data_IF_343127619473
#
_entry.id   IF_343127619473
#
_cell.length_a   1.000
_cell.length_b   1.000
_cell.length_c   1.000
_cell.angle_alpha   90.00
_cell.angle_beta   90.00
_cell.angle_gamma   90.00
#
_symmetry.space_group_name_H-M   'P 1'
#
loop_
_entity.id
_entity.type
_entity.pdbx_description
1 polymer ?
#
# COMPACT_ATOMS: atom_id res chain seq x y z
N UNK A 1 -21.53 15.62 12.61
CA UNK A 1 -22.90 15.04 11.65
C UNK A 1 -22.36 13.97 11.00
N UNK A 2 -23.53 12.96 11.45
CA UNK A 2 -23.58 11.63 11.25
C UNK A 2 -24.17 11.05 10.08
N UNK A 3 -24.00 10.83 8.81
CA UNK A 3 -24.32 10.53 7.48
C UNK A 3 -24.75 8.51 7.95
N UNK A 4 -26.14 8.77 8.34
CA UNK A 4 -26.82 7.45 8.13
C UNK A 4 -27.74 7.32 7.25
N UNK A 5 -27.39 6.97 6.13
CA UNK A 5 -28.19 6.47 4.68
C UNK A 5 -28.04 5.46 3.76
N UNK A 6 -29.04 4.66 3.93
CA UNK A 6 -28.39 3.76 2.49
C UNK A 6 -27.74 2.50 2.75
N UNK A 7 -28.73 1.28 3.02
CA UNK A 7 -28.26 -0.04 3.02
C UNK A 7 -29.81 -1.02 3.51
N UNK A 8 -30.70 -0.31 2.87
CA UNK A 8 -31.81 -1.05 3.57
C UNK A 8 -32.65 -1.30 1.83
N UNK A 9 -31.76 -1.11 0.56
CA UNK A 9 -32.99 -1.66 -0.52
C UNK A 9 -32.62 -3.04 -1.58
N UNK A 10 -31.34 -3.65 -1.01
CA UNK A 10 -30.66 -4.48 -1.69
C UNK A 10 -31.46 -6.02 -1.40
N UNK A 11 -32.37 -6.00 -0.08
CA UNK A 11 -32.43 -7.45 -0.27
C UNK A 11 -33.73 -8.31 -0.12
N UNK A 12 -34.31 -7.43 -1.14
CA UNK A 12 -35.66 -7.77 -1.25
C UNK A 12 -36.28 -7.74 -3.06
N UNK A 13 -35.22 -8.80 -3.48
CA UNK A 13 -35.55 -8.81 -5.32
C UNK A 13 -34.90 -10.08 -5.38
N UNK A 14 -34.41 -11.20 -4.41
CA UNK A 14 -34.08 -12.51 -4.83
C UNK A 14 -35.14 -13.34 -4.53
N UNK A 15 -36.28 -13.33 -3.68
CA UNK A 15 -36.93 -13.78 -3.68
C UNK A 15 -37.98 -14.76 -4.12
N UNK A 16 -38.21 -13.82 -5.17
CA UNK A 16 -39.31 -13.81 -6.12
C UNK A 16 -39.13 -14.21 -7.31
N UNK A 17 -37.67 -14.66 -7.79
CA UNK A 17 -37.95 -15.55 -9.12
C UNK A 17 -37.24 -17.12 -9.06
N UNK A 18 -37.51 -17.81 -8.17
CA UNK A 18 -37.00 -19.38 -7.94
C UNK A 18 -38.32 -19.98 -8.00
N UNK A 19 -39.70 -19.67 -7.93
CA UNK A 19 -41.12 -19.91 -7.64
C UNK A 19 -41.38 -19.82 -9.36
N UNK A 20 -41.20 -19.44 -10.45
CA UNK A 20 -41.58 -19.45 -11.71
C UNK A 20 -41.27 -20.64 -12.91
N UNK A 21 -39.77 -20.64 -11.92
CA UNK A 21 -39.02 -21.17 -12.79
C UNK A 21 -39.63 -23.26 -12.11
N UNK A 22 -40.10 -23.40 -11.22
CA UNK A 22 -39.89 -24.51 -10.59
C UNK A 22 -41.72 -24.93 -11.38
N UNK A 23 -42.34 -24.04 -11.03
CA UNK A 23 -44.30 -24.20 -11.70
C UNK A 23 -44.04 -24.33 -12.99
N UNK A 24 -42.87 -23.89 -13.96
CA UNK A 24 -43.00 -24.06 -15.23
C UNK A 24 -42.69 -24.83 -15.30
N UNK A 25 -41.49 -25.46 -14.95
CA UNK A 25 -41.06 -26.99 -15.35
C UNK A 25 -41.92 -28.37 -14.50
N UNK A 26 -42.92 -27.80 -13.41
CA UNK A 26 -43.90 -29.08 -13.29
C UNK A 26 -44.95 -29.12 -14.67
N UNK A 27 -45.54 -28.03 -14.66
CA UNK A 27 -46.60 -27.65 -15.90
C UNK A 27 -45.82 -28.52 -17.12
N UNK A 28 -44.62 -28.32 -17.55
CA UNK A 28 -44.22 -28.71 -18.41
C UNK A 28 -44.13 -30.09 -18.93
N UNK A 29 -43.71 -30.79 -17.53
CA UNK A 29 -43.58 -32.29 -17.53
C UNK A 29 -45.01 -32.97 -17.36
N UNK A 30 -45.82 -32.45 -16.84
CA UNK A 30 -47.01 -32.78 -16.65
C UNK A 30 -47.53 -33.21 -17.98
N UNK A 31 -47.77 -32.12 -18.91
CA UNK A 31 -48.77 -31.82 -20.07
C UNK A 31 -47.53 -33.08 -20.95
N UNK A 32 -46.11 -32.79 -20.95
CA UNK A 32 -45.54 -34.21 -21.92
C UNK A 32 -45.84 -35.42 -21.66
N UNK A 33 -46.12 -35.62 -20.18
CA UNK A 33 -46.63 -36.91 -19.92
C UNK A 33 -47.82 -37.76 -20.56
N UNK A 34 -49.15 -36.29 -20.41
CA UNK A 34 -50.19 -36.53 -21.37
C UNK A 34 -50.01 -37.27 -22.67
N UNK A 35 -49.32 -36.51 -23.21
CA UNK A 35 -49.23 -37.01 -24.76
C UNK A 35 -48.30 -38.27 -25.56
N UNK A 36 -46.90 -38.31 -24.83
CA UNK A 36 -46.20 -39.79 -24.90
C UNK A 36 -47.05 -41.07 -24.51
N UNK A 37 -47.89 -40.98 -24.13
CA UNK A 37 -49.04 -41.94 -23.44
C UNK A 37 -49.26 -42.97 -24.69
N UNK A 38 -49.71 -41.93 -26.06
CA UNK A 38 -49.75 -42.91 -27.39
C UNK A 38 -48.38 -43.07 -28.40
N UNK A 39 -47.41 -42.91 -28.03
CA UNK A 39 -46.06 -43.41 -28.51
C UNK A 39 -45.60 -44.65 -28.20
N UNK A 40 -45.35 -45.42 -29.36
CA UNK A 40 -45.03 -47.02 -29.08
C UNK A 40 -43.82 -47.17 -28.59
N UNK A 41 -43.61 -47.81 -27.56
CA UNK A 41 -42.69 -48.25 -26.84
C UNK A 41 -41.49 -48.82 -26.92
N UNK A 42 -41.26 -48.69 -28.93
CA UNK A 42 -39.70 -48.82 -29.09
C UNK A 42 -39.25 -47.18 -29.43
N UNK A 43 -39.83 -46.59 -29.59
CA UNK A 43 -39.75 -44.92 -29.68
C UNK A 43 -39.17 -44.44 -28.48
N UNK A 44 -39.88 -44.89 -26.83
CA UNK A 44 -39.03 -44.81 -25.54
C UNK A 44 -38.02 -45.27 -25.47
N UNK A 45 -37.58 -46.16 -25.84
CA UNK A 45 -36.57 -46.70 -25.94
C UNK A 45 -35.36 -46.17 -26.55
N UNK A 46 -35.17 -45.51 -27.37
CA UNK A 46 -34.38 -44.46 -28.08
C UNK A 46 -34.30 -43.29 -27.66
N UNK A 47 -35.18 -42.65 -27.34
CA UNK A 47 -34.93 -41.34 -26.72
C UNK A 47 -33.87 -41.77 -25.64
N UNK A 48 -34.31 -42.81 -24.59
CA UNK A 48 -34.04 -42.91 -22.91
C UNK A 48 -32.08 -43.04 -22.87
N UNK A 49 -31.57 -43.42 -24.45
CA UNK A 49 -30.32 -43.74 -24.36
C UNK A 49 -29.77 -42.46 -25.28
N UNK A 50 -30.26 -41.02 -25.74
CA UNK A 50 -29.75 -39.96 -26.54
C UNK A 50 -29.83 -39.00 -25.14
N UNK A 51 -30.54 -39.23 -24.00
CA UNK A 51 -30.68 -37.97 -23.11
C UNK A 51 -29.74 -38.17 -22.21
N UNK A 52 -28.88 -38.88 -21.91
CA UNK A 52 -27.40 -38.69 -20.90
C UNK A 52 -26.09 -37.89 -21.75
N UNK A 53 -25.61 -38.54 -23.01
CA UNK A 53 -25.72 -38.22 -24.25
C UNK A 53 -25.41 -36.63 -24.29
N UNK A 54 -26.31 -35.74 -24.51
CA UNK A 54 -26.77 -34.53 -24.54
C UNK A 54 -26.44 -33.52 -23.19
N UNK A 55 -26.71 -34.71 -21.99
CA UNK A 55 -26.33 -33.79 -21.00
C UNK A 55 -24.98 -34.26 -20.63
N UNK A 56 -24.27 -34.94 -21.21
CA UNK A 56 -23.16 -35.25 -20.54
C UNK A 56 -22.19 -33.98 -21.83
N UNK A 57 -22.76 -33.85 -22.93
CA UNK A 57 -22.28 -32.70 -23.72
C UNK A 57 -21.97 -31.38 -23.31
N UNK A 58 -23.88 -30.90 -22.57
CA UNK A 58 -24.44 -29.26 -22.17
C UNK A 58 -23.34 -29.31 -21.17
N UNK A 59 -23.20 -30.84 -20.16
CA UNK A 59 -21.91 -30.73 -19.12
C UNK A 59 -20.22 -30.07 -19.40
N UNK A 60 -20.20 -30.51 -20.22
CA UNK A 60 -18.33 -30.10 -20.72
C UNK A 60 -18.85 -28.88 -21.34
N UNK A 61 -20.10 -28.40 -22.35
CA UNK A 61 -19.70 -26.74 -22.71
C UNK A 61 -19.64 -25.96 -21.79
N UNK A 62 -20.69 -26.29 -20.53
CA UNK A 62 -20.46 -25.17 -19.24
C UNK A 62 -19.23 -25.33 -18.52
N UNK A 63 -18.35 -26.68 -18.30
CA UNK A 63 -17.47 -26.49 -17.39
C UNK A 63 -16.32 -25.46 -18.36
N UNK A 64 -16.63 -25.73 -19.64
CA UNK A 64 -15.19 -24.79 -20.33
C UNK A 64 -15.26 -23.63 -20.13
N UNK A 65 -16.96 -23.23 -20.53
CA UNK A 65 -16.77 -21.72 -20.30
C UNK A 65 -16.72 -21.20 -18.90
N UNK A 66 -16.88 -22.03 -18.01
CA UNK A 66 -16.93 -21.76 -16.51
C UNK A 66 -15.32 -21.58 -16.43
N UNK A 67 -14.41 -22.45 -16.90
CA UNK A 67 -12.93 -22.65 -16.94
C UNK A 67 -12.50 -21.50 -17.83
N UNK A 68 -13.18 -20.95 -18.58
CA UNK A 68 -12.85 -19.53 -19.24
C UNK A 68 -12.82 -18.69 -18.66
N UNK A 69 -14.22 -18.47 -18.25
CA UNK A 69 -14.50 -16.95 -17.44
C UNK A 69 -13.97 -17.04 -16.21
N UNK A 70 -13.35 -18.14 -15.10
CA UNK A 70 -12.60 -18.28 -14.19
C UNK A 70 -11.16 -17.35 -14.23
N UNK A 71 -10.87 -18.10 -15.67
CA UNK A 71 -9.27 -17.40 -15.55
C UNK A 71 -9.24 -15.91 -16.05
N UNK A 72 -10.15 -15.47 -16.90
CA UNK A 72 -10.56 -13.92 -17.57
C UNK A 72 -10.61 -13.08 -15.68
N UNK A 73 -11.67 -13.80 -14.75
CA UNK A 73 -11.01 -13.01 -13.62
C UNK A 73 -10.23 -13.04 -12.66
N UNK A 74 -9.17 -14.40 -12.71
CA UNK A 74 -8.44 -14.26 -11.67
C UNK A 74 -7.41 -13.39 -12.63
N UNK A 75 -7.17 -13.25 -14.06
CA UNK A 75 -6.00 -12.06 -13.83
C UNK A 75 -6.80 -10.87 -13.99
N UNK A 76 -7.90 -10.33 -14.16
CA UNK A 76 -8.53 -9.12 -13.83
C UNK A 76 -8.17 -8.71 -12.54
N UNK A 77 -8.28 -10.17 -11.40
CA UNK A 77 -8.04 -9.86 -9.55
C UNK A 77 -6.60 -9.55 -9.59
N UNK A 78 -5.81 -9.70 -10.72
CA UNK A 78 -4.21 -10.10 -10.45
C UNK A 78 -4.00 -8.14 -10.60
N UNK A 79 -4.36 -7.74 -11.69
CA UNK A 79 -4.16 -6.53 -11.71
C UNK A 79 -4.67 -5.31 -10.51
N UNK A 80 -5.89 -6.03 -10.62
CA UNK A 80 -6.01 -4.98 -8.73
C UNK A 80 -5.51 -5.11 -8.31
N UNK A 81 -4.99 -6.07 -7.61
CA UNK A 81 -4.25 -6.65 -6.46
C UNK A 81 -2.86 -5.39 -6.32
N UNK A 82 -2.44 -5.51 -7.86
CA UNK A 82 -1.14 -4.91 -8.15
C UNK A 82 -1.09 -3.31 -7.92
N UNK A 83 -2.54 -2.73 -8.79
CA UNK A 83 -3.02 -1.60 -8.09
C UNK A 83 -3.38 -1.41 -6.87
N UNK A 84 -3.87 -2.12 -6.15
CA UNK A 84 -3.71 -1.57 -4.69
C UNK A 84 -2.88 -2.39 -3.73
N UNK A 85 -1.58 -2.96 -4.67
CA UNK A 85 -0.36 -3.13 -3.65
C UNK A 85 0.08 -1.93 -3.75
N UNK A 86 -0.01 -1.37 -4.67
CA UNK A 86 1.18 0.08 -4.99
C UNK A 86 0.47 1.45 -4.12
N UNK A 87 -0.99 1.25 -4.60
CA UNK A 87 -1.84 2.28 -3.61
C UNK A 87 -1.56 2.04 -2.15
N UNK A 88 -0.83 0.89 -1.63
CA UNK A 88 -0.92 0.97 0.00
C UNK A 88 0.56 1.33 0.43
N UNK A 89 1.75 0.62 -0.88
CA UNK A 89 2.84 1.11 -0.61
C UNK A 89 3.35 2.64 -0.90
N UNK A 90 2.40 3.64 -1.40
CA UNK A 90 2.53 4.73 -1.38
C UNK A 90 1.46 5.64 -0.15
N UNK A 91 0.66 4.73 0.30
CA UNK A 91 -0.09 5.30 1.36
C UNK A 91 1.06 5.28 2.76
N UNK A 92 1.57 3.92 2.54
CA UNK A 92 2.97 4.01 3.47
C UNK A 92 3.92 4.36 3.53
N UNK A 93 4.76 5.02 2.26
CA UNK A 93 5.59 6.35 2.05
C UNK A 93 4.59 7.85 2.88
N UNK A 94 3.46 7.66 2.67
CA UNK A 94 2.69 9.20 2.87
C UNK A 94 3.27 9.17 4.54
N UNK A 95 2.35 8.34 4.85
CA UNK A 95 2.76 8.03 6.62
C UNK A 95 4.02 7.83 6.87
N UNK A 96 5.31 7.48 6.81
CA UNK A 96 6.61 7.86 6.97
C UNK A 96 7.25 9.76 6.69
N UNK A 97 6.56 9.64 5.55
CA UNK A 97 7.26 11.39 5.50
C UNK A 97 5.93 12.09 6.37
N UNK A 98 4.76 12.21 7.00
CA UNK A 98 4.26 12.57 7.46
C UNK A 98 4.27 12.67 9.35
N UNK A 99 5.06 11.53 9.10
CA UNK A 99 6.07 11.07 11.17
C UNK A 99 7.28 12.17 10.80
N UNK A 100 8.07 11.74 9.84
CA UNK A 100 8.92 12.95 9.91
C UNK A 100 9.14 14.64 10.11
N UNK A 101 7.61 14.81 9.15
CA UNK A 101 7.00 16.43 9.60
C UNK A 101 6.41 16.55 11.11
N UNK A 102 5.54 15.26 11.29
CA UNK A 102 5.05 15.43 12.51
C UNK A 102 5.83 16.01 13.48
N UNK A 103 6.95 15.06 13.90
CA UNK A 103 7.35 14.45 15.13
C UNK A 103 8.46 16.11 15.27
N UNK A 104 8.33 16.82 16.28
CA UNK A 104 9.23 17.33 16.69
C UNK A 104 10.96 17.87 16.50
N UNK A 105 11.64 16.83 16.95
CA UNK A 105 12.78 16.75 16.69
C UNK A 105 13.77 17.04 15.51
N UNK A 106 12.85 15.66 14.39
CA UNK A 106 12.96 15.75 13.12
C UNK A 106 12.88 17.04 12.13
N UNK A 107 11.43 17.65 12.94
CA UNK A 107 10.88 18.76 11.88
C UNK A 107 12.12 20.03 11.96
N UNK A 108 12.61 19.61 13.38
CA UNK A 108 14.13 20.71 13.81
C UNK A 108 15.10 20.75 13.22
N UNK A 109 15.54 19.15 12.57
CA UNK A 109 16.64 18.58 12.00
C UNK A 109 16.23 19.43 10.72
N UNK A 110 15.75 19.19 9.92
CA UNK A 110 14.98 19.32 8.60
C UNK A 110 15.03 20.86 8.21
N UNK A 111 14.50 22.14 9.61
CA UNK A 111 15.19 23.32 9.68
C UNK A 111 16.33 23.69 9.76
N UNK A 112 16.90 22.86 10.67
CA UNK A 112 18.43 23.62 10.64
C UNK A 112 19.09 23.11 9.77
N UNK A 113 18.85 22.54 9.13
CA UNK A 113 19.33 21.73 7.49
C UNK A 113 19.60 22.77 6.84
N UNK A 114 18.08 23.96 6.23
CA UNK A 114 17.53 24.72 5.68
C UNK A 114 17.91 25.98 5.98
N UNK A 115 18.14 26.75 7.63
CA UNK A 115 18.03 27.93 8.15
C UNK A 115 19.10 27.75 9.24
N UNK A 116 19.94 28.96 9.72
CA UNK A 116 20.21 29.41 10.65
C UNK A 116 19.77 30.14 11.37
N UNK A 117 20.04 30.58 12.96
CA UNK A 117 19.62 31.37 13.96
C UNK A 117 17.97 31.14 14.24
N UNK A 118 17.10 30.48 13.77
CA UNK A 118 15.92 29.86 14.30
C UNK A 118 15.82 30.06 16.24
N UNK A 119 15.17 29.89 16.60
CA UNK A 119 14.80 29.84 18.13
C UNK A 119 13.95 28.44 18.08
N UNK A 120 14.63 27.47 19.23
CA UNK A 120 14.21 26.13 19.42
C UNK A 120 13.69 26.07 21.18
N UNK A 121 12.92 25.00 21.05
CA UNK A 121 12.90 25.20 22.48
C UNK A 121 13.38 23.88 22.84
N UNK A 122 14.93 23.78 23.67
CA UNK A 122 15.63 22.56 23.76
C UNK A 122 15.37 22.17 24.37
N UNK A 123 15.17 22.69 25.83
CA UNK A 123 14.20 21.86 26.92
C UNK A 123 12.75 22.74 27.12
N UNK A 124 11.84 22.22 27.98
CA UNK A 124 10.66 23.01 28.16
C UNK A 124 10.13 24.15 28.81
N UNK A 125 11.45 24.41 29.71
CA UNK A 125 11.40 25.52 29.94
C UNK A 125 12.74 26.39 29.43
N UNK A 126 13.31 26.24 28.20
CA UNK A 126 14.33 26.72 27.77
C UNK A 126 14.21 26.74 26.13
N UNK A 127 13.97 27.96 25.65
CA UNK A 127 14.53 28.36 24.56
C UNK A 127 15.76 28.77 23.95
N UNK A 128 16.32 28.42 22.75
CA UNK A 128 18.00 28.83 21.94
C UNK A 128 17.66 29.39 20.88
N UNK A 129 18.95 30.05 20.36
CA UNK A 129 18.27 30.20 19.12
C UNK A 129 20.07 29.25 18.49
N UNK A 130 20.10 28.64 17.40
CA UNK A 130 20.49 27.73 17.10
C UNK A 130 21.32 28.02 16.05
N UNK A 131 22.27 28.79 15.70
CA UNK A 131 22.85 29.61 14.57
C UNK A 131 23.68 27.70 13.89
N UNK A 132 24.16 28.28 12.55
CA UNK A 132 24.53 27.22 11.51
C UNK A 132 26.01 27.04 12.36
N UNK A 133 26.64 27.67 13.06
CA UNK A 133 28.08 27.35 13.55
C UNK A 133 28.01 26.66 14.82
N UNK A 134 26.47 26.72 15.60
CA UNK A 134 26.20 26.19 16.91
C UNK A 134 25.75 24.56 16.23
N UNK A 135 25.19 24.44 15.22
CA UNK A 135 24.78 22.94 14.53
C UNK A 135 26.08 22.38 14.28
N UNK A 136 27.04 23.01 13.37
CA UNK A 136 28.03 22.16 13.01
C UNK A 136 29.21 22.02 14.75
N UNK A 137 29.13 22.57 15.23
CA UNK A 137 29.43 22.29 16.70
C UNK A 137 29.12 21.67 17.21
N UNK A 138 27.96 20.90 17.13
CA UNK A 138 26.60 20.18 17.90
C UNK A 138 27.36 18.26 17.18
N UNK A 139 27.81 18.81 15.74
CA UNK A 139 27.51 17.57 15.24
C UNK A 139 29.44 16.90 14.83
N UNK A 140 30.39 17.55 15.80
CA UNK A 140 31.58 17.35 16.02
C UNK A 140 31.60 15.83 16.17
N UNK A 141 32.64 15.24 15.70
CA UNK A 141 33.21 13.82 16.33
C UNK A 141 33.91 13.67 17.23
N UNK A 142 34.31 14.61 17.21
CA UNK A 142 36.06 15.28 18.69
C UNK A 142 35.64 15.60 19.56
N UNK A 143 36.34 15.38 20.54
CA UNK A 143 35.88 16.32 21.44
C UNK A 143 34.42 16.27 22.18
N UNK A 144 34.02 15.51 22.81
CA UNK A 144 32.19 15.12 22.52
C UNK A 144 31.93 15.58 24.27
N UNK A 145 32.61 16.84 24.48
CA UNK A 145 31.91 17.75 26.07
C UNK A 145 30.72 18.66 25.36
N UNK A 146 29.47 18.16 25.79
CA UNK A 146 28.19 18.79 24.83
C UNK A 146 27.51 19.81 25.87
N UNK A 147 27.54 20.65 25.62
CA UNK A 147 26.35 21.82 26.15
C UNK A 147 24.86 20.98 26.05
N UNK A 148 23.80 21.77 26.16
CA UNK A 148 22.11 21.28 26.25
C UNK A 148 21.64 21.58 25.22
N UNK A 149 22.43 22.61 23.99
CA UNK A 149 22.17 23.17 23.00
C UNK A 149 22.32 21.80 22.01
N UNK A 150 23.78 21.53 22.20
CA UNK A 150 24.25 20.63 21.16
C UNK A 150 23.62 19.29 21.65
N UNK A 151 23.70 18.94 22.81
CA UNK A 151 22.90 17.64 22.92
C UNK A 151 21.55 17.50 22.18
N UNK A 152 20.70 18.99 22.45
CA UNK A 152 19.15 18.82 21.27
C UNK A 152 19.51 18.72 20.19
N UNK A 153 20.38 19.24 18.99
CA UNK A 153 21.22 19.02 17.78
C UNK A 153 21.33 18.17 17.52
N UNK A 154 22.19 17.53 18.39
CA UNK A 154 22.65 15.81 18.18
C UNK A 154 20.73 14.71 17.98
N UNK A 155 20.27 14.82 19.45
CA UNK A 155 19.28 14.52 19.45
C UNK A 155 18.42 14.24 18.11
N UNK A 156 18.11 15.87 17.47
CA UNK A 156 17.27 16.03 16.34
C UNK A 156 17.69 15.63 14.99
N UNK A 157 19.66 15.46 15.31
CA UNK A 157 19.68 14.81 13.58
C UNK A 157 19.68 13.35 13.58
N UNK A 158 19.84 12.58 15.13
CA UNK A 158 20.15 11.06 15.41
C UNK A 158 18.09 10.82 14.65
N UNK A 159 17.41 11.22 15.77
CA UNK A 159 15.99 11.27 15.33
C UNK A 159 15.54 11.60 13.50
N UNK A 160 16.13 12.30 12.51
CA UNK A 160 16.26 12.36 11.63
C UNK A 160 16.73 11.38 10.57
N UNK A 161 18.03 11.12 11.16
CA UNK A 161 19.14 9.46 10.37
C UNK A 161 17.82 8.59 10.57
N UNK A 162 17.81 7.93 11.79
CA UNK A 162 16.58 6.87 12.66
C UNK A 162 15.44 7.09 11.46
N UNK A 163 14.63 8.13 11.14
CA UNK A 163 13.37 8.21 10.16
C UNK A 163 14.01 7.73 8.74
N UNK A 164 14.94 8.46 8.43
CA UNK A 164 15.68 7.93 6.94
C UNK A 164 16.52 6.26 6.97
N UNK A 165 16.43 5.96 7.88
CA UNK A 165 16.73 4.25 7.92
C UNK A 165 15.97 3.21 7.98
N UNK A 166 14.72 3.82 8.56
CA UNK A 166 13.35 2.83 8.70
C UNK A 166 13.03 3.43 6.67
N UNK A 167 13.30 4.70 6.48
CA UNK A 167 12.41 4.62 4.64
C UNK A 167 13.51 3.72 3.89
N UNK A 168 14.71 4.03 4.43
CA UNK A 168 15.59 2.56 3.27
C UNK A 168 15.59 1.06 3.69
N UNK A 169 14.85 1.09 4.76
CA UNK A 169 14.43 -0.43 4.82
C UNK A 169 13.21 -0.84 4.35
N UNK A 170 12.57 0.10 4.37
CA UNK A 170 11.32 -0.39 3.78
C UNK A 170 11.21 -0.52 2.08
N UNK A 171 11.91 0.33 1.65
CA UNK A 171 12.47 0.46 0.40
C UNK A 171 12.73 -1.38 0.02
N UNK A 172 13.58 -1.75 1.01
CA UNK A 172 15.07 -2.68 0.38
C UNK A 172 14.34 -3.96 0.91
N UNK A 173 12.69 -3.73 1.78
CA UNK A 173 12.08 -4.98 1.53
C UNK A 173 10.58 -4.80 0.77
N UNK A 174 10.54 -4.14 -0.07
CA UNK A 174 9.41 -3.83 -1.41
C UNK A 174 8.14 -3.31 -0.56
N UNK A 175 8.70 -2.71 0.42
CA UNK A 175 7.08 -2.19 1.23
C UNK A 175 6.83 -0.60 1.10
N UNK A 176 7.63 -0.09 0.18
CA UNK A 176 7.53 1.09 0.20
C UNK A 176 8.90 1.64 -1.09
N UNK A 177 7.80 1.95 -2.34
CA UNK A 177 8.86 2.52 -3.81
C UNK A 177 9.62 3.60 -3.35
N UNK A 178 10.65 3.69 -3.70
CA UNK A 178 11.55 5.13 -4.15
C UNK A 178 11.21 6.25 -4.52
N UNK A 179 10.57 6.40 -5.54
CA UNK A 179 9.62 7.17 -6.10
C UNK A 179 8.71 7.95 -5.42
N UNK A 180 8.22 6.98 -4.32
CA UNK A 180 7.26 7.79 -3.66
C UNK A 180 7.74 8.76 -2.56
N UNK A 181 8.97 8.25 -2.02
CA UNK A 181 9.69 9.23 -1.48
C UNK A 181 10.93 10.51 -1.65
N UNK A 182 11.24 9.80 -2.93
CA UNK A 182 12.19 10.49 -3.73
C UNK A 182 12.22 11.82 -3.47
N UNK A 183 11.03 12.33 -4.10
CA UNK A 183 10.74 13.80 -4.81
C UNK A 183 10.57 14.97 -3.43
N UNK A 184 10.18 14.11 -2.56
CA UNK A 184 10.20 15.38 -1.63
C UNK A 184 11.11 15.47 -0.63
N UNK A 185 12.26 14.41 -0.33
CA UNK A 185 12.87 14.14 0.31
C UNK A 185 14.52 14.83 -0.54
N UNK A 186 14.35 14.51 -1.81
CA UNK A 186 15.99 15.18 -2.61
C UNK A 186 16.02 16.05 -2.49
N UNK A 187 15.62 17.65 -1.78
CA UNK A 187 16.49 18.48 -1.39
C UNK A 187 17.09 18.64 -0.09
N UNK A 188 16.42 18.01 0.54
CA UNK A 188 17.45 17.48 1.92
C UNK A 188 18.09 16.70 2.08
N UNK A 189 18.08 15.67 1.36
CA UNK A 189 19.28 14.84 0.93
C UNK A 189 20.88 15.57 0.12
N UNK A 190 20.17 16.12 -0.99
CA UNK A 190 21.58 17.71 -1.42
C UNK A 190 22.39 18.37 -0.34
N UNK A 191 21.44 18.59 0.67
CA UNK A 191 21.92 19.44 1.53
C UNK A 191 22.51 18.35 2.47
N UNK A 192 22.44 17.57 3.09
CA UNK A 192 22.89 16.72 3.81
C UNK A 192 24.51 16.31 3.13
N UNK A 193 24.19 15.95 1.55
CA UNK A 193 25.55 15.49 1.17
C UNK A 193 26.18 16.74 0.99
N UNK A 194 26.02 18.02 0.64
CA UNK A 194 26.67 19.13 0.73
C UNK A 194 27.11 19.70 1.98
N UNK A 195 26.70 19.33 3.19
CA UNK A 195 27.38 19.85 4.43
C UNK A 195 28.09 18.62 5.20
N UNK A 196 29.93 19.37 5.02
CA UNK A 196 30.42 18.09 5.64
C UNK A 196 30.28 17.88 6.74
N UNK A 197 29.89 18.72 7.45
CA UNK A 197 30.02 18.11 9.08
C UNK A 197 28.85 17.03 9.49
N UNK A 198 27.57 16.99 8.96
CA UNK A 198 26.43 16.55 8.73
C UNK A 198 27.13 15.48 7.71
N UNK A 199 27.39 15.09 7.08
CA UNK A 199 27.96 13.91 6.41
C UNK A 199 28.91 13.30 7.13
N UNK A 200 29.90 13.72 7.62
CA UNK A 200 30.81 13.21 8.64
C UNK A 200 30.34 12.65 9.82
N UNK A 201 28.98 13.42 10.20
CA UNK A 201 28.62 12.73 11.37
C UNK A 201 28.21 11.63 11.11
N UNK A 202 27.05 11.62 9.89
CA UNK A 202 26.56 10.13 9.31
C UNK A 202 27.28 9.30 9.10
N UNK A 203 28.42 9.08 8.81
CA UNK A 203 29.80 8.47 8.60
C UNK A 203 30.41 7.83 9.66
N UNK A 204 30.84 8.46 10.89
CA UNK A 204 31.35 7.96 11.72
C UNK A 204 30.80 7.28 12.60
N UNK A 205 29.05 8.03 12.90
CA UNK A 205 28.17 6.68 13.84
C UNK A 205 27.44 5.87 12.95
N UNK A 206 28.14 5.50 11.88
CA UNK A 206 27.87 4.46 11.00
C UNK A 206 26.18 3.94 10.66
N UNK A 207 25.69 4.90 10.38
CA UNK A 207 24.23 5.33 9.82
C UNK A 207 24.29 4.83 8.59
N UNK A 208 24.57 3.25 8.15
CA UNK A 208 24.42 2.50 6.95
C UNK A 208 23.40 2.95 5.99
N UNK A 209 22.44 2.72 6.63
CA UNK A 209 20.77 3.12 5.53
C UNK A 209 20.87 4.08 5.23
N UNK A 210 21.27 5.23 6.02
CA UNK A 210 20.80 6.89 5.45
C UNK A 210 22.29 6.81 4.35
N UNK A 211 23.57 6.40 4.42
CA UNK A 211 24.44 6.56 3.37
C UNK A 211 23.92 5.80 2.12
N UNK A 212 23.11 4.69 2.32
CA UNK A 212 22.92 3.64 1.14
C UNK A 212 21.36 4.39 0.43
N UNK A 213 20.55 5.29 1.25
CA UNK A 213 19.56 6.28 0.58
C UNK A 213 20.36 7.45 -0.03
N UNK A 214 21.00 8.08 0.40
CA UNK A 214 21.53 9.45 -0.23
C UNK A 214 22.10 8.83 -1.56
N UNK A 215 23.10 7.95 -1.59
CA UNK A 215 23.61 7.07 -2.76
C UNK A 215 22.73 6.64 -3.94
N UNK A 216 21.73 6.68 -3.47
CA UNK A 216 20.07 6.56 -4.52
C UNK A 216 20.53 7.33 -5.28
N UNK A 217 20.10 8.99 -5.03
CA UNK A 217 20.23 9.84 -5.63
C UNK A 217 21.48 10.48 -6.74
N UNK A 218 22.10 9.86 -6.10
CA UNK A 218 23.74 9.73 -6.94
C UNK A 218 23.78 8.82 -8.35
N UNK A 219 22.28 8.26 -8.30
CA UNK A 219 22.55 6.96 -9.43
C UNK A 219 21.79 7.47 -10.39
N UNK A 220 20.71 8.41 -9.94
CA UNK A 220 19.63 9.16 -10.71
C UNK A 220 20.08 10.16 -11.15
N UNK A 221 21.39 10.98 -11.35
CA UNK A 221 21.75 12.11 -11.45
C UNK A 221 22.26 12.42 -12.71
#
# INVERSE_FOLDING_TARGET
>A
MRNKGLSTFHKMFVHFSLDTSLLVATIFTYRFKKELLMISPDLISSFTNTIPTVATFIGAVGGIIAAFKAIIEMRQNRKQKEIEHHWRQAAQAQLMLEKIKGEYKTSSALQMLDYGGRKYRVTDDCESRISTNDRNNALRTENLTFNKEEVFVRDCFDRLFESIENIEHFIRRDLVQFSDVSKPLQYYVNIINKKKPVYEFVRHYNYKLVEDFIDRYNLDS
#
